data_IF_007642709183
#
_entry.id   IF_007642709183
#
_cell.length_a   1.000
_cell.length_b   1.000
_cell.length_c   1.000
_cell.angle_alpha   90.00
_cell.angle_beta   90.00
_cell.angle_gamma   90.00
#
_symmetry.space_group_name_H-M   'P 1'
#
loop_
_entity.id
_entity.type
_entity.pdbx_description
1 polymer ?
#
# COMPACT_ATOMS: atom_id res chain seq x y z
N UNK A 1 13.74 21.71 11.21
CA UNK A 1 13.80 21.72 9.98
C UNK A 1 12.45 21.50 9.44
N UNK A 2 12.06 22.95 8.99
CA UNK A 2 10.60 23.08 8.58
C UNK A 2 9.91 22.13 7.62
N UNK A 3 8.49 21.83 8.03
CA UNK A 3 7.48 21.49 6.81
C UNK A 3 7.57 21.90 5.57
N UNK A 4 7.45 20.94 4.61
CA UNK A 4 7.77 21.75 3.23
C UNK A 4 6.13 22.62 2.97
N UNK A 5 6.49 23.53 2.14
CA UNK A 5 4.93 23.67 1.56
C UNK A 5 4.57 23.56 0.25
N UNK A 6 4.88 22.13 -0.23
CA UNK A 6 4.49 21.73 -1.01
C UNK A 6 2.88 21.09 -0.69
N UNK A 7 2.39 20.65 -1.79
CA UNK A 7 1.51 19.61 -1.76
C UNK A 7 2.12 18.47 -1.46
N UNK A 8 1.82 17.14 -1.15
CA UNK A 8 1.76 15.65 -0.68
C UNK A 8 2.59 14.94 -2.15
N UNK A 9 1.93 15.29 -3.43
CA UNK A 9 2.03 14.74 -4.42
C UNK A 9 2.89 15.61 -5.58
N UNK A 10 3.04 16.71 -5.16
CA UNK A 10 4.05 18.05 -5.59
C UNK A 10 5.90 17.99 -4.97
N UNK A 11 5.27 17.43 -3.62
CA UNK A 11 6.53 17.19 -3.25
C UNK A 11 7.21 15.29 -3.59
N UNK A 12 6.04 14.53 -3.83
CA UNK A 12 6.94 12.95 -4.18
C UNK A 12 7.27 13.32 -5.89
N UNK A 13 6.54 14.38 -6.71
CA UNK A 13 7.08 14.33 -7.99
C UNK A 13 8.44 15.49 -7.92
N UNK A 14 8.84 16.29 -7.61
CA UNK A 14 9.78 16.47 -7.17
C UNK A 14 10.96 15.97 -6.60
N UNK A 15 10.69 14.76 -5.34
CA UNK A 15 11.77 13.95 -4.87
C UNK A 15 11.82 13.26 -5.91
N UNK A 16 11.01 12.31 -6.82
CA UNK A 16 11.25 11.48 -8.08
C UNK A 16 12.17 12.23 -8.96
N UNK A 17 11.77 13.66 -9.42
CA UNK A 17 12.87 14.34 -10.49
C UNK A 17 14.14 14.24 -9.89
N UNK A 18 14.67 14.93 -8.70
CA UNK A 18 15.80 14.33 -7.97
C UNK A 18 16.31 12.90 -7.84
N UNK A 19 15.91 11.78 -7.76
CA UNK A 19 16.14 10.23 -7.69
C UNK A 19 16.69 10.30 -8.68
N UNK A 20 15.49 10.61 -9.57
CA UNK A 20 15.55 9.81 -11.16
C UNK A 20 17.19 10.34 -11.87
N UNK A 21 17.33 12.10 -11.94
CA UNK A 21 18.61 12.70 -11.80
C UNK A 21 20.07 12.27 -11.33
N UNK A 22 19.95 12.09 -10.23
CA UNK A 22 20.88 12.24 -9.55
C UNK A 22 21.17 11.15 -8.44
N UNK A 23 20.43 10.03 -8.16
CA UNK A 23 20.60 8.75 -7.97
C UNK A 23 20.48 7.78 -8.85
N UNK A 24 19.31 7.40 -9.80
CA UNK A 24 19.34 6.17 -10.62
C UNK A 24 19.40 6.28 -12.02
N UNK A 25 19.81 7.93 -12.23
CA UNK A 25 20.72 7.96 -13.65
C UNK A 25 22.58 7.89 -13.92
N UNK A 26 22.98 8.09 -12.50
CA UNK A 26 24.10 8.00 -12.18
C UNK A 26 24.42 6.68 -12.28
N UNK A 27 23.93 5.56 -12.09
CA UNK A 27 23.54 3.98 -11.07
C UNK A 27 23.43 3.47 -12.83
N UNK A 28 23.04 3.93 -13.83
CA UNK A 28 22.64 3.49 -14.92
C UNK A 28 21.24 2.58 -15.40
N UNK A 29 20.39 3.06 -14.21
CA UNK A 29 19.12 3.12 -14.54
C UNK A 29 18.45 4.50 -14.60
N UNK A 30 17.15 3.70 -15.82
CA UNK A 30 16.40 5.19 -16.20
C UNK A 30 14.94 4.81 -15.79
N UNK A 31 14.63 5.48 -15.02
CA UNK A 31 13.60 5.53 -14.09
C UNK A 31 12.31 6.48 -15.26
N UNK A 32 10.97 5.94 -15.86
CA UNK A 32 10.31 6.27 -16.73
C UNK A 32 9.21 7.25 -16.25
N UNK A 33 8.70 8.29 -16.62
CA UNK A 33 7.37 9.22 -16.41
C UNK A 33 6.64 8.44 -15.23
N UNK A 34 6.42 8.92 -14.34
CA UNK A 34 5.47 7.85 -13.00
C UNK A 34 3.99 8.75 -12.62
N UNK A 35 3.43 8.16 -12.65
CA UNK A 35 2.27 9.27 -11.40
C UNK A 35 2.17 8.53 -10.51
N UNK A 36 1.88 9.65 -9.42
CA UNK A 36 2.36 9.30 -8.34
C UNK A 36 0.82 10.08 -7.34
N UNK A 37 0.55 9.17 -6.12
CA UNK A 37 -0.16 9.81 -5.63
C UNK A 37 -0.16 8.85 -4.06
N UNK A 38 -0.72 9.38 -2.66
CA UNK A 38 -0.87 8.79 -1.78
C UNK A 38 -2.14 8.02 -1.93
N UNK A 39 -2.01 7.18 -1.82
CA UNK A 39 -3.19 5.94 -1.36
C UNK A 39 -3.00 4.88 -0.48
N UNK A 40 -4.05 4.24 -0.53
CA UNK A 40 -3.48 2.52 0.30
C UNK A 40 -4.03 2.04 -1.08
N UNK A 41 -3.00 0.79 -0.63
CA UNK A 41 -3.06 -0.23 -2.07
C UNK A 41 -4.09 -0.99 -1.97
N UNK A 42 -3.88 -1.43 -3.38
CA UNK A 42 -5.56 -2.25 -3.94
C UNK A 42 -5.16 -3.83 -3.58
N UNK A 43 -3.73 -4.71 -3.55
CA UNK A 43 -3.18 -5.65 -3.00
C UNK A 43 -2.89 -5.51 -1.55
N UNK A 44 -2.79 -7.18 -1.16
CA UNK A 44 -3.05 -7.71 0.11
C UNK A 44 -3.80 -6.84 1.59
N UNK A 45 -4.08 -7.30 2.68
CA UNK A 45 -4.49 -6.46 3.65
C UNK A 45 -5.02 -5.30 3.51
N UNK A 46 -5.95 -4.84 3.04
CA UNK A 46 -6.76 -3.80 2.77
C UNK A 46 -6.72 -2.97 4.36
N UNK A 47 -6.64 -2.19 4.94
CA UNK A 47 -7.46 -1.41 6.14
C UNK A 47 -5.72 -1.12 6.97
N UNK A 48 -6.35 -0.88 8.27
CA UNK A 48 -5.52 -1.11 9.90
C UNK A 48 -4.52 -1.78 9.90
N UNK A 49 -4.50 -3.02 9.44
CA UNK A 49 -3.25 -4.44 9.19
C UNK A 49 -2.87 -4.26 7.82
N UNK A 50 -2.94 -3.63 6.56
CA UNK A 50 -1.92 -3.25 5.58
C UNK A 50 -0.47 -3.28 5.73
N UNK A 51 0.22 -4.38 5.28
CA UNK A 51 1.67 -4.46 5.24
C UNK A 51 2.27 -3.64 4.08
N UNK A 52 1.26 -2.95 3.33
CA UNK A 52 1.82 -2.84 1.97
C UNK A 52 2.05 -0.80 2.46
N UNK A 53 3.44 -0.75 1.84
CA UNK A 53 3.68 0.35 1.99
C UNK A 53 4.16 1.67 1.25
N UNK A 54 3.96 1.01 0.11
CA UNK A 54 3.49 1.34 -1.49
C UNK A 54 3.68 0.40 -2.58
N UNK A 55 3.03 0.64 -3.59
CA UNK A 55 2.69 0.17 -4.64
C UNK A 55 2.74 0.77 -6.45
N UNK A 56 3.66 -0.13 -6.97
CA UNK A 56 3.83 0.53 -8.30
C UNK A 56 2.73 -0.58 -9.23
N UNK A 57 2.26 0.52 -10.47
CA UNK A 57 1.37 -0.05 -11.26
C UNK A 57 1.93 -0.33 -12.32
N UNK A 58 1.84 -1.47 -13.48
CA UNK A 58 2.33 -1.55 -14.60
C UNK A 58 1.55 -0.38 -15.52
N UNK A 59 2.13 -0.25 -16.49
CA UNK A 59 1.76 0.69 -17.57
C UNK A 59 0.05 -0.10 -18.12
N UNK A 60 0.47 -1.62 -18.38
CA UNK A 60 -0.67 -2.08 -18.97
C UNK A 60 -2.08 -1.77 -18.05
N UNK A 61 -2.00 -1.39 -16.93
CA UNK A 61 -2.73 -1.33 -15.68
C UNK A 61 -3.33 0.33 -15.86
N UNK A 62 -2.82 0.88 -16.50
CA UNK A 62 -2.99 2.85 -16.84
C UNK A 62 -3.59 3.02 -17.90
N UNK A 63 -4.12 3.72 -18.22
CA UNK A 63 -5.42 3.90 -19.31
C UNK A 63 -4.40 4.81 -20.43
N UNK A 64 -3.20 5.79 -19.88
CA UNK A 64 -2.60 6.19 -20.53
C UNK A 64 -0.94 5.78 -20.56
N UNK A 65 -0.79 4.54 -20.22
CA UNK A 65 0.18 3.92 -20.63
C UNK A 65 1.46 4.29 -19.49
N UNK A 66 1.12 4.96 -18.39
CA UNK A 66 2.31 5.44 -17.28
C UNK A 66 2.40 4.41 -16.45
N UNK A 67 3.49 4.02 -15.78
CA UNK A 67 3.16 3.83 -14.23
C UNK A 67 2.34 4.35 -13.30
N UNK A 68 1.59 4.11 -12.61
CA UNK A 68 1.53 4.84 -11.63
C UNK A 68 2.22 4.51 -9.98
N UNK A 69 2.61 4.91 -9.34
CA UNK A 69 3.17 4.69 -7.80
C UNK A 69 2.43 5.58 -7.01
N UNK A 70 2.10 4.46 -6.23
CA UNK A 70 1.11 5.02 -4.85
C UNK A 70 2.50 4.88 -3.71
N UNK A 71 1.94 5.37 -2.44
CA UNK A 71 2.47 5.73 -1.46
C UNK A 71 1.36 5.33 -0.41
N UNK A 72 1.95 4.66 0.67
CA UNK A 72 0.22 4.37 1.74
C UNK A 72 0.29 5.87 2.07
N UNK A 73 -0.55 6.29 3.15
CA UNK A 73 -0.77 7.30 3.94
C UNK A 73 -1.05 7.17 5.35
N UNK A 74 -0.90 5.87 5.67
CA UNK A 74 -0.31 5.04 6.64
C UNK A 74 1.01 5.85 7.32
N UNK A 75 1.79 6.52 6.72
CA UNK A 75 3.29 7.29 6.79
C UNK A 75 3.37 8.32 6.88
N UNK A 76 3.78 8.86 8.50
CA UNK A 76 4.02 10.09 8.70
C UNK A 76 5.14 10.88 7.87
N UNK A 77 5.02 11.95 7.19
CA UNK A 77 6.53 12.98 7.42
C UNK A 77 6.60 13.77 8.79
N UNK A 78 6.34 13.94 9.77
CA UNK A 78 6.14 14.82 11.06
C UNK A 78 7.40 14.51 11.19
N UNK A 79 8.34 14.04 11.07
CA UNK A 79 9.99 13.64 11.44
C UNK A 79 10.69 13.91 10.36
N UNK A 80 11.85 13.76 10.66
CA UNK A 80 12.81 13.56 9.62
C UNK A 80 13.03 11.99 9.41
N UNK A 81 13.20 10.94 10.13
CA UNK A 81 13.15 9.91 10.08
C UNK A 81 11.79 9.32 9.12
N UNK A 82 10.67 9.46 9.55
CA UNK A 82 9.40 9.30 8.84
C UNK A 82 9.67 9.95 7.24
N UNK A 83 10.02 11.22 7.19
CA UNK A 83 10.06 11.54 5.44
C UNK A 83 11.15 10.99 4.93
N UNK A 84 12.14 10.49 5.92
CA UNK A 84 13.39 9.55 4.90
C UNK A 84 12.90 8.04 4.71
N UNK A 85 11.81 7.18 5.53
CA UNK A 85 11.39 6.32 5.26
C UNK A 85 9.93 6.31 3.93
N UNK A 86 9.22 7.45 3.74
CA UNK A 86 8.36 7.61 2.52
C UNK A 86 9.65 7.91 1.53
N UNK A 87 10.40 8.41 1.34
CA UNK A 87 11.71 8.50 0.41
C UNK A 87 12.22 7.11 0.20
N UNK A 88 12.27 6.55 1.27
CA UNK A 88 12.98 4.97 0.75
C UNK A 88 12.10 4.46 0.01
N UNK A 89 10.44 4.27 0.49
CA UNK A 89 9.42 3.57 -0.25
C UNK A 89 8.96 4.06 -1.34
N UNK A 90 9.22 5.44 -1.82
CA UNK A 90 9.36 5.82 -3.41
C UNK A 90 10.68 5.03 -3.78
N UNK A 91 11.88 5.25 -3.56
CA UNK A 91 12.82 4.44 -4.18
C UNK A 91 13.03 3.45 -4.74
N UNK A 92 12.46 2.03 -3.78
CA UNK A 92 11.71 1.13 -3.63
C UNK A 92 10.66 0.56 -4.95
N UNK A 93 9.47 1.89 -4.90
CA UNK A 93 8.49 1.57 -5.97
C UNK A 93 9.09 1.68 -7.45
N UNK A 94 10.16 3.22 -7.24
CA UNK A 94 10.25 3.58 -8.68
C UNK A 94 10.84 2.79 -9.60
N UNK A 95 11.90 1.49 -8.75
CA UNK A 95 12.99 0.31 -9.26
C UNK A 95 11.93 -0.49 -10.13
N UNK A 96 10.81 -1.05 -9.56
CA UNK A 96 9.35 -1.49 -10.02
C UNK A 96 8.78 -0.77 -11.80
N UNK A 97 9.32 0.56 -12.03
CA UNK A 97 8.73 1.43 -12.88
C UNK A 97 10.25 0.85 -14.13
N UNK A 98 11.25 0.74 -13.71
CA UNK A 98 12.26 0.20 -14.31
C UNK A 98 12.22 -0.02 -15.60
N UNK A 99 12.11 -1.36 -14.88
CA UNK A 99 11.30 -2.35 -15.72
C UNK A 99 10.26 -3.17 -16.08
N UNK A 100 8.84 -2.03 -15.62
CA UNK A 100 7.66 -2.40 -15.37
C UNK A 100 7.14 -3.45 -14.94
N UNK A 101 7.72 -3.88 -13.69
CA UNK A 101 7.59 -4.96 -12.51
C UNK A 101 7.65 -6.26 -13.07
N UNK A 102 8.47 -6.45 -14.45
CA UNK A 102 8.50 -7.88 -15.55
C UNK A 102 9.58 -8.61 -14.41
N UNK A 103 10.37 -8.16 -13.62
CA UNK A 103 11.39 -8.78 -12.73
C UNK A 103 10.68 -8.69 -11.34
N UNK A 104 9.84 -8.24 -11.08
CA UNK A 104 9.18 -8.60 -9.73
C UNK A 104 9.92 -8.07 -8.28
N UNK A 105 10.68 -8.62 -7.55
CA UNK A 105 11.80 -8.90 -6.56
C UNK A 105 12.75 -9.61 -7.15
N UNK A 106 13.06 -9.94 -8.47
CA UNK A 106 14.30 -11.14 -8.65
C UNK A 106 15.46 -10.38 -8.68
N UNK A 107 16.30 -10.86 -9.79
CA UNK A 107 17.48 -10.28 -10.01
C UNK A 107 17.52 -8.69 -10.41
N UNK A 108 17.41 -8.68 -11.37
CA UNK A 108 17.32 -7.07 -12.18
C UNK A 108 17.03 -6.33 -10.64
N UNK A 109 15.60 -6.33 -10.04
CA UNK A 109 15.28 -5.21 -8.95
C UNK A 109 16.33 -5.33 -8.13
N UNK A 110 16.87 -6.42 -7.61
CA UNK A 110 17.89 -6.54 -6.31
C UNK A 110 19.33 -5.94 -6.76
N UNK A 111 19.52 -6.49 -8.79
CA UNK A 111 20.65 -5.46 -8.23
C UNK A 111 20.70 -3.91 -8.39
N UNK A 112 19.36 -3.38 -8.95
CA UNK A 112 19.10 -2.17 -9.13
C UNK A 112 18.92 -1.61 -7.33
N UNK A 113 18.55 -2.42 -6.53
CA UNK A 113 17.90 -1.83 -5.15
C UNK A 113 19.62 -1.72 -4.53
N UNK A 114 20.35 -2.69 -4.53
CA UNK A 114 21.46 -2.55 -4.37
C UNK A 114 22.31 -1.54 -4.39
N UNK A 115 22.23 -1.44 -6.00
CA UNK A 115 23.20 -0.40 -6.93
C UNK A 115 22.81 1.28 -6.08
N UNK A 116 21.74 1.72 -5.59
CA UNK A 116 21.44 2.57 -5.55
C UNK A 116 21.21 3.12 -3.94
N UNK A 117 21.37 1.61 -2.83
CA UNK A 117 22.03 1.50 -1.84
C UNK A 117 20.44 1.28 -0.49
N UNK A 118 19.90 0.54 -1.64
CA UNK A 118 18.91 -0.30 -0.73
C UNK A 118 19.11 -1.73 0.00
N UNK A 119 19.01 -2.00 1.51
CA UNK A 119 19.47 -3.13 1.77
C UNK A 119 18.28 -4.06 1.71
N UNK A 120 18.32 -5.78 1.63
CA UNK A 120 17.76 -6.96 1.85
C UNK A 120 16.72 -6.41 3.23
N UNK A 121 15.79 -7.48 3.28
CA UNK A 121 14.92 -8.18 2.12
C UNK A 121 14.54 -7.54 0.84
N UNK A 122 14.63 -7.98 -0.20
CA UNK A 122 14.23 -7.35 -1.55
C UNK A 122 12.60 -6.82 -1.40
N UNK A 123 11.65 -7.55 -0.57
CA UNK A 123 10.22 -7.41 -0.71
C UNK A 123 9.73 -6.17 0.37
N UNK A 124 10.84 -5.94 1.13
CA UNK A 124 10.51 -4.94 2.24
C UNK A 124 12.25 -4.14 2.33
N UNK A 125 12.59 -3.74 1.29
CA UNK A 125 13.92 -3.01 1.92
C UNK A 125 13.90 -1.61 2.24
N UNK A 126 15.02 -1.23 2.91
CA UNK A 126 15.72 -0.08 3.38
C UNK A 126 16.84 0.57 3.04
N UNK A 127 16.39 1.57 3.26
CA UNK A 127 17.73 2.76 2.82
C UNK A 127 18.93 2.38 3.98
N UNK A 128 20.09 1.85 3.22
CA UNK A 128 21.31 2.04 4.05
C UNK A 128 21.54 3.46 4.77
N UNK A 129 22.15 3.62 5.85
CA UNK A 129 22.77 4.84 6.33
C UNK A 129 23.42 5.78 5.55
N UNK A 130 24.40 5.49 4.22
CA UNK A 130 25.02 6.17 2.75
C UNK A 130 23.88 6.91 2.24
N UNK A 131 22.71 6.35 1.80
CA UNK A 131 21.22 6.45 1.21
C UNK A 131 20.46 7.05 2.08
N UNK A 132 20.14 6.67 3.47
CA UNK A 132 19.56 8.08 3.92
C UNK A 132 20.53 9.19 3.74
N UNK A 133 21.53 9.51 4.51
CA UNK A 133 22.36 10.74 4.13
C UNK A 133 22.58 11.41 3.01
N UNK A 134 22.46 10.55 1.45
CA UNK A 134 22.13 10.92 0.52
C UNK A 134 21.13 11.81 0.30
N UNK A 135 19.31 11.03 0.76
CA UNK A 135 18.18 11.66 0.79
C UNK A 135 18.16 12.66 1.84
N UNK A 136 18.61 12.79 2.95
CA UNK A 136 18.61 13.97 3.42
C UNK A 136 19.49 15.02 2.68
N UNK A 137 20.02 14.72 2.52
CA UNK A 137 21.01 16.09 2.01
C UNK A 137 20.19 16.62 0.42
N UNK A 138 20.24 15.49 -0.23
CA UNK A 138 19.81 16.44 -1.82
C UNK A 138 18.16 16.78 -1.36
N UNK A 139 16.98 15.47 -1.34
CA UNK A 139 15.90 15.92 -1.13
C UNK A 139 15.12 16.92 -0.01
N UNK A 140 15.64 16.09 1.59
CA UNK A 140 15.06 16.70 2.62
C UNK A 140 15.35 18.26 2.99
N UNK A 141 16.79 18.43 3.39
CA UNK A 141 17.50 19.89 3.03
C UNK A 141 17.03 20.87 1.76
N UNK A 142 16.48 20.50 0.87
CA UNK A 142 15.94 21.55 -0.43
C UNK A 142 14.05 21.81 -0.24
N UNK A 143 13.81 20.88 0.04
CA UNK A 143 11.97 20.12 0.24
C UNK A 143 11.55 20.39 0.84
N UNK A 144 12.08 20.12 2.71
CA UNK A 144 11.48 19.97 4.12
C UNK A 144 11.61 18.94 4.12
N UNK A 145 10.51 18.71 5.25
CA UNK A 145 9.93 17.35 5.99
C UNK A 145 8.90 16.82 4.81
N UNK A 146 8.46 15.75 4.82
CA UNK A 146 7.10 15.44 4.20
C UNK A 146 5.80 15.99 4.53
N UNK A 147 4.87 17.00 3.43
CA UNK A 147 3.87 17.83 4.07
C UNK A 147 2.35 16.76 4.98
N UNK A 148 2.91 15.50 5.01
CA UNK A 148 1.89 14.54 5.58
C UNK A 148 1.81 14.04 6.66
N UNK A 149 0.61 13.90 7.69
CA UNK A 149 0.83 13.39 8.79
C UNK A 149 0.30 11.81 8.37
N UNK A 150 0.38 11.04 9.25
CA UNK A 150 -0.37 9.86 8.94
C UNK A 150 -1.80 9.50 9.40
N UNK A 151 -2.18 8.84 8.31
CA UNK A 151 -3.58 8.34 8.47
C UNK A 151 -3.94 6.85 8.95
N UNK A 152 -4.84 6.86 9.84
CA UNK A 152 -4.95 5.47 10.21
C UNK A 152 -6.57 5.11 10.00
N UNK A 153 -6.56 3.84 9.56
CA UNK A 153 -8.50 3.27 9.14
C UNK A 153 -8.57 2.87 10.65
N UNK A 154 -9.40 3.81 11.33
CA UNK A 154 -10.12 3.86 12.86
C UNK A 154 -11.32 3.90 12.37
N UNK A 155 -11.91 2.84 11.51
CA UNK A 155 -13.28 2.55 11.59
C UNK A 155 -13.61 1.53 12.91
N UNK A 156 -15.00 2.24 13.22
CA UNK A 156 -15.47 1.25 14.71
C UNK A 156 -16.20 -0.11 13.15
N UNK A 157 -15.30 -1.01 14.38
CA UNK A 157 -15.62 -2.73 13.69
C UNK A 157 -17.19 -2.45 13.51
N UNK A 158 -17.62 -2.69 11.90
CA UNK A 158 -18.95 -3.15 12.05
C UNK A 158 -19.26 -4.26 12.77
N UNK A 159 -19.98 -3.92 13.46
CA UNK A 159 -20.40 -5.05 14.25
C UNK A 159 -21.84 -5.90 14.04
N UNK A 160 -22.24 -5.14 13.28
CA UNK A 160 -23.59 -5.98 12.18
C UNK A 160 -23.05 -7.25 10.92
N UNK A 161 -21.97 -7.96 10.90
CA UNK A 161 -22.46 -8.85 9.83
C UNK A 161 -23.04 -9.69 10.32
N UNK A 162 -23.60 -9.59 8.60
CA UNK A 162 -24.51 -11.20 8.04
C UNK A 162 -24.04 -12.28 8.89
N UNK A 163 -25.11 -12.93 10.01
CA UNK A 163 -25.15 -13.76 10.78
C UNK A 163 -24.94 -15.00 9.75
N UNK A 164 -23.95 -16.14 10.04
CA UNK A 164 -24.38 -17.77 9.76
C UNK A 164 -25.84 -18.09 10.56
N UNK A 165 -26.48 -18.61 9.22
CA UNK A 165 -27.77 -19.36 10.17
C UNK A 165 -27.21 -20.91 8.60
N UNK A 166 -27.60 -21.48 9.55
CA UNK A 166 -27.47 -23.16 9.57
C UNK A 166 -28.16 -24.42 9.76
N UNK A 167 -28.85 -25.02 8.84
CA UNK A 167 -29.43 -26.20 9.46
C UNK A 167 -28.42 -27.72 9.50
N UNK A 168 -28.37 -27.97 10.91
CA UNK A 168 -27.81 -29.09 11.45
C UNK A 168 -27.88 -30.21 10.91
N UNK A 169 -29.26 -30.67 10.17
CA UNK A 169 -29.57 -31.75 9.18
C UNK A 169 -28.80 -32.07 7.86
N UNK A 170 -28.61 -31.38 6.99
CA UNK A 170 -28.64 -31.20 5.39
C UNK A 170 -27.28 -30.15 5.56
N UNK A 171 -26.74 -29.12 6.52
CA UNK A 171 -25.60 -28.43 5.88
C UNK A 171 -25.70 -26.95 5.47
N UNK A 172 -27.17 -26.79 4.74
CA UNK A 172 -27.47 -25.62 4.05
C UNK A 172 -27.49 -24.55 5.30
N UNK A 173 -26.84 -23.90 4.34
CA UNK A 173 -26.64 -22.25 4.93
C UNK A 173 -26.65 -21.39 4.24
N UNK A 174 -27.46 -19.62 4.90
CA UNK A 174 -27.47 -18.84 4.24
C UNK A 174 -26.80 -17.51 5.30
N UNK A 175 -26.33 -16.66 4.91
CA UNK A 175 -26.01 -15.42 5.84
C UNK A 175 -27.28 -14.11 5.97
N UNK A 176 -27.60 -13.63 6.82
CA UNK A 176 -29.12 -12.59 7.33
C UNK A 176 -28.16 -11.38 8.22
N UNK A 177 -29.33 -10.75 8.11
CA UNK A 177 -29.36 -9.77 9.36
C UNK A 177 -29.45 -10.20 10.56
N UNK A 178 -29.30 -9.61 12.00
CA UNK A 178 -29.96 -9.71 12.77
C UNK A 178 -30.90 -9.22 13.12
N UNK A 179 -31.42 -8.52 12.29
CA UNK A 179 -33.06 -7.73 12.21
C UNK A 179 -34.06 -9.27 11.57
N UNK A 180 -32.86 -9.75 10.49
CA UNK A 180 -34.26 -10.98 9.86
C UNK A 180 -34.12 -12.13 10.63
N UNK A 181 -33.38 -12.56 11.84
CA UNK A 181 -32.91 -13.53 12.50
C UNK A 181 -34.40 -13.14 13.53
N UNK A 182 -33.80 -12.17 14.19
CA UNK A 182 -34.87 -11.64 14.94
C UNK A 182 -37.08 -12.03 14.73
N UNK A 183 -36.78 -11.82 13.39
CA UNK A 183 -38.18 -12.27 12.90
C UNK A 183 -38.43 -13.53 12.31
N UNK A 184 -37.66 -14.23 12.35
CA UNK A 184 -37.92 -15.88 12.08
C UNK A 184 -38.41 -16.49 13.22
N UNK A 185 -39.02 -17.04 13.45
CA UNK A 185 -40.50 -18.46 14.22
C UNK A 185 -39.24 -18.85 15.01
N UNK A 186 -39.30 -19.19 15.88
CA UNK A 186 -38.61 -20.03 17.05
C UNK A 186 -38.15 -20.92 16.88
N UNK A 187 -38.66 -21.93 15.79
CA UNK A 187 -39.09 -23.03 15.05
C UNK A 187 -38.54 -22.47 13.68
N UNK A 188 -37.83 -22.12 12.90
CA UNK A 188 -37.48 -22.37 11.12
C UNK A 188 -36.91 -23.15 10.44
N UNK A 189 -38.06 -24.03 9.49
CA UNK A 189 -37.67 -25.27 8.95
C UNK A 189 -36.70 -24.59 8.12
N UNK A 190 -35.84 -25.84 7.20
CA UNK A 190 -34.91 -26.03 6.45
C UNK A 190 -36.02 -25.32 5.40
N UNK A 191 -34.95 -24.83 4.11
CA UNK A 191 -35.46 -24.85 2.60
C UNK A 191 -35.28 -25.87 1.72
N UNK A 192 -34.07 -26.51 2.17
CA UNK A 192 -33.33 -27.48 1.82
C UNK A 192 -33.48 -29.10 1.88
N UNK A 193 -34.01 -29.47 3.19
CA UNK A 193 -34.36 -30.64 3.72
C UNK A 193 -35.84 -30.67 4.43
N UNK A 194 -36.87 -31.50 4.38
CA UNK A 194 -38.02 -31.83 5.06
C UNK A 194 -37.68 -31.90 7.06
N UNK A 195 -36.79 -32.21 7.24
CA UNK A 195 -36.28 -32.46 9.05
C UNK A 195 -35.61 -31.57 9.40
N UNK A 196 -35.59 -30.79 8.87
CA UNK A 196 -33.74 -29.76 9.40
C UNK A 196 -34.28 -28.31 10.03
N UNK A 197 -33.74 -27.88 10.81
CA UNK A 197 -33.94 -26.61 11.77
C UNK A 197 -33.14 -25.98 11.21
N UNK A 198 -32.85 -24.15 10.85
CA UNK A 198 -32.34 -23.38 10.61
C UNK A 198 -31.76 -23.36 12.33
N UNK A 199 -30.40 -23.14 12.69
CA UNK A 199 -29.90 -22.56 13.87
C UNK A 199 -29.05 -21.07 13.49
N UNK A 200 -28.60 -20.11 14.64
CA UNK A 200 -27.60 -19.07 14.16
C UNK A 200 -26.40 -20.07 14.53
N UNK A 201 -24.98 -19.80 13.43
CA UNK A 201 -24.33 -20.92 13.64
C UNK A 201 -23.30 -19.77 13.97
#
# INVERSE_FOLDING_TARGET
MKKSKLSRENYLIQATDILRKSLFKPKGYKVPKVELSISWATSGNRGKNSKTAGQCFSKASHQNGINQVIISPSYSGSTIEGTLRILDILAHELIHAVDDLKSGHGKAFKDCALAIGLKSPMRSTTASDELNEWLRKNIVDKLGKFPHGSVSLSGKKQTTRNIKVECYCCGFSFRTSRKNIDMMDEVSHCLACDDGVLQVA
#
